data_IF_426382073553
#
_entry.id   IF_426382073553
#
_cell.length_a   1.000
_cell.length_b   1.000
_cell.length_c   1.000
_cell.angle_alpha   90.00
_cell.angle_beta   90.00
_cell.angle_gamma   90.00
#
_symmetry.space_group_name_H-M   'P 1'
#
loop_
_entity.id
_entity.type
_entity.pdbx_description
1 polymer ?
#
# COMPACT_ATOMS: atom_id res chain seq x y z
N UNK A 1 0.31 16.58 9.20
CA UNK A 1 0.09 15.64 9.36
C UNK A 1 0.87 14.74 10.49
N UNK A 2 0.45 14.15 11.55
CA UNK A 2 1.23 12.95 12.51
C UNK A 2 1.86 12.33 11.70
N UNK A 3 1.64 11.73 10.71
CA UNK A 3 1.86 10.73 9.80
C UNK A 3 3.05 10.86 8.30
N UNK A 4 4.04 10.44 8.38
CA UNK A 4 4.81 10.47 7.57
C UNK A 4 5.68 9.20 6.85
N UNK A 5 6.53 8.80 6.11
CA UNK A 5 7.35 7.81 5.61
C UNK A 5 8.47 7.80 6.48
N UNK A 6 8.78 7.96 8.13
CA UNK A 6 9.33 7.82 9.17
C UNK A 6 8.96 6.69 9.79
N UNK A 7 8.95 5.77 10.41
CA UNK A 7 8.90 4.66 11.41
C UNK A 7 8.33 5.45 12.75
N UNK A 8 9.09 6.31 12.96
CA UNK A 8 8.81 7.42 14.47
C UNK A 8 7.35 8.13 14.31
N UNK A 9 6.45 8.15 15.35
CA UNK A 9 5.46 8.82 15.36
C UNK A 9 4.45 8.50 14.69
N UNK A 10 3.86 6.96 14.43
CA UNK A 10 3.29 6.36 13.65
C UNK A 10 3.56 6.07 12.27
N UNK A 11 4.36 6.61 11.61
CA UNK A 11 4.61 6.91 10.52
C UNK A 11 4.77 5.25 9.51
N UNK A 12 4.34 5.07 8.38
CA UNK A 12 4.76 3.56 8.10
C UNK A 12 5.48 3.28 7.46
N UNK A 13 7.25 4.01 7.54
CA UNK A 13 8.53 4.03 6.57
C UNK A 13 9.70 3.84 7.69
N UNK A 14 10.73 3.71 7.30
CA UNK A 14 12.05 2.79 7.95
C UNK A 14 12.52 3.97 8.61
N UNK A 15 13.33 2.71 9.37
CA UNK A 15 14.10 3.48 10.80
C UNK A 15 15.54 4.69 10.28
N UNK A 16 14.88 5.75 10.45
CA UNK A 16 15.86 6.46 9.83
C UNK A 16 16.72 7.39 10.98
N UNK A 17 16.60 7.37 12.03
CA UNK A 17 16.81 7.96 13.26
C UNK A 17 16.58 7.63 14.44
N UNK A 18 17.88 7.01 15.16
CA UNK A 18 17.65 6.48 16.83
C UNK A 18 16.81 7.24 17.84
N UNK A 19 16.62 8.50 17.38
CA UNK A 19 15.63 9.08 18.29
C UNK A 19 14.36 9.38 17.64
N UNK A 20 12.75 9.19 18.53
CA UNK A 20 11.65 10.01 17.88
C UNK A 20 11.56 10.76 18.62
N UNK A 21 12.60 11.75 18.87
CA UNK A 21 12.53 12.91 19.47
C UNK A 21 11.72 14.01 18.62
N UNK A 22 11.11 14.46 19.01
CA UNK A 22 10.56 15.75 18.16
C UNK A 22 12.17 17.05 18.89
N UNK A 23 12.74 17.80 17.68
CA UNK A 23 12.97 19.22 17.94
C UNK A 23 12.16 19.80 18.64
N UNK A 24 12.62 20.82 19.86
CA UNK A 24 11.96 21.67 20.66
C UNK A 24 11.20 22.59 19.59
N UNK A 25 10.18 22.95 19.44
CA UNK A 25 8.84 23.80 18.38
C UNK A 25 8.82 23.24 17.15
N UNK A 26 8.78 21.85 16.89
CA UNK A 26 8.34 21.28 15.77
C UNK A 26 7.42 20.24 16.15
N UNK A 27 6.49 20.29 15.29
CA UNK A 27 4.96 19.34 14.86
C UNK A 27 6.16 18.15 14.43
N UNK A 28 4.89 17.30 14.81
CA UNK A 28 5.03 15.78 14.00
C UNK A 28 5.32 15.75 12.23
N UNK A 29 4.83 16.93 11.56
CA UNK A 29 4.76 17.16 10.33
C UNK A 29 5.98 17.74 9.82
N UNK A 30 6.52 18.09 11.01
CA UNK A 30 7.87 18.70 9.92
C UNK A 30 8.97 17.95 10.38
N UNK A 31 8.84 16.69 10.81
CA UNK A 31 10.32 16.25 11.33
C UNK A 31 9.95 14.42 10.84
N UNK A 32 8.20 15.21 9.85
CA UNK A 32 7.87 13.74 9.13
C UNK A 32 8.87 13.73 7.67
N UNK A 33 9.42 12.12 7.33
CA UNK A 33 10.25 12.06 6.39
C UNK A 33 9.06 12.17 5.24
N UNK A 34 8.72 13.27 4.52
CA UNK A 34 8.29 13.34 2.89
C UNK A 34 6.99 13.49 3.36
N UNK A 35 6.43 14.91 3.37
CA UNK A 35 5.17 15.75 3.81
C UNK A 35 3.69 15.56 2.27
N UNK A 36 3.09 14.84 2.21
CA UNK A 36 1.76 15.72 1.18
C UNK A 36 1.98 17.26 0.98
N UNK A 37 2.13 17.66 0.18
CA UNK A 37 2.11 19.09 0.02
C UNK A 37 0.43 19.31 -0.68
N UNK A 38 -0.20 18.61 -1.16
CA UNK A 38 -1.09 18.78 -2.04
C UNK A 38 -2.45 19.51 -1.18
N UNK A 39 -2.73 20.84 -1.99
CA UNK A 39 -3.89 21.27 -1.66
C UNK A 39 -4.69 21.15 -3.24
N UNK A 40 -6.19 20.93 -2.67
CA UNK A 40 -6.83 21.40 -3.42
C UNK A 40 -6.99 22.97 -4.08
N UNK A 41 -7.56 22.93 -5.58
CA UNK A 41 -7.28 24.21 -6.21
C UNK A 41 -8.71 25.19 -5.52
N UNK A 42 -9.59 24.26 -5.19
CA UNK A 42 -10.72 25.03 -4.67
C UNK A 42 -10.92 24.94 -3.71
N UNK A 43 -11.76 25.44 -2.45
CA UNK A 43 -11.57 25.08 -1.23
C UNK A 43 -13.40 24.73 -0.71
N UNK A 44 -13.89 24.69 -1.80
CA UNK A 44 -15.37 24.54 -1.87
C UNK A 44 -15.24 22.62 -1.90
N UNK A 45 -15.66 22.24 -0.67
CA UNK A 45 -15.92 20.61 -0.77
C UNK A 45 -15.66 19.66 -1.63
N UNK A 46 -17.09 19.68 -2.71
CA UNK A 46 -17.33 19.13 -3.71
C UNK A 46 -16.20 19.23 -4.58
N UNK A 47 -15.69 20.26 -4.89
CA UNK A 47 -14.49 20.51 -6.04
C UNK A 47 -13.35 19.98 -5.70
N UNK A 48 -12.99 20.11 -4.25
CA UNK A 48 -12.00 19.41 -3.64
C UNK A 48 -12.19 18.18 -3.79
N UNK A 49 -13.07 17.23 -3.52
CA UNK A 49 -13.50 15.78 -3.46
C UNK A 49 -13.55 15.34 -4.92
N UNK A 50 -14.05 16.16 -5.99
CA UNK A 50 -14.02 15.86 -7.17
C UNK A 50 -12.43 15.88 -7.98
N UNK A 51 -11.69 16.64 -7.31
CA UNK A 51 -10.12 16.87 -7.83
C UNK A 51 -9.44 16.47 -7.10
N UNK A 52 -9.49 15.43 -6.17
CA UNK A 52 -9.15 13.95 -5.37
C UNK A 52 -9.24 13.29 -6.01
N UNK A 53 -10.89 12.66 -6.51
CA UNK A 53 -11.44 11.93 -6.61
C UNK A 53 -10.52 11.56 -8.22
N UNK A 54 -10.38 12.65 -9.14
CA UNK A 54 -9.50 12.40 -10.34
C UNK A 54 -8.50 12.16 -10.06
N UNK A 55 -7.09 12.64 -9.49
CA UNK A 55 -6.12 12.42 -8.88
C UNK A 55 -5.71 10.91 -8.02
N UNK A 56 -6.82 10.04 -7.59
CA UNK A 56 -6.32 9.16 -6.99
C UNK A 56 -7.26 8.13 -7.33
N UNK A 57 -8.19 8.20 -7.94
CA UNK A 57 -9.43 7.03 -8.30
C UNK A 57 -9.33 7.29 -9.51
N UNK A 58 -8.48 8.12 -10.64
CA UNK A 58 -9.14 8.30 -11.72
C UNK A 58 -10.22 8.39 -12.26
N UNK A 59 -11.39 9.22 -11.35
CA UNK A 59 -12.45 9.35 -11.22
C UNK A 59 -13.27 8.14 -11.33
N UNK A 60 -12.83 7.22 -10.75
CA UNK A 60 -13.76 5.82 -10.56
C UNK A 60 -14.40 5.97 -9.28
N UNK A 61 -14.75 6.73 -7.96
CA UNK A 61 -14.60 7.40 -6.55
C UNK A 61 -16.08 7.09 -6.83
N UNK A 62 -16.89 6.28 -6.29
CA UNK A 62 -18.32 6.26 -6.10
C UNK A 62 -19.30 7.12 -5.34
N UNK A 63 -20.24 7.28 -5.70
CA UNK A 63 -21.29 8.77 -4.99
C UNK A 63 -21.41 8.49 -3.49
N UNK A 64 -21.18 6.93 -3.03
CA UNK A 64 -21.74 6.81 -1.51
C UNK A 64 -19.94 7.20 -0.89
N UNK A 65 -19.03 7.07 -1.17
CA UNK A 65 -17.69 7.07 -0.83
C UNK A 65 -17.12 8.82 -0.89
N UNK A 66 -17.86 9.39 -2.00
CA UNK A 66 -17.63 10.78 -1.99
C UNK A 66 -18.31 11.83 -1.16
N UNK A 67 -19.63 10.86 -0.80
CA UNK A 67 -20.25 10.90 0.78
C UNK A 67 -19.25 11.25 1.63
N UNK A 68 -18.97 10.52 2.06
CA UNK A 68 -17.87 9.82 2.76
C UNK A 68 -16.47 10.63 2.93
N UNK A 69 -16.03 10.88 2.02
CA UNK A 69 -15.13 12.03 1.68
C UNK A 69 -15.18 13.55 2.22
N UNK A 70 -16.45 13.76 1.69
CA UNK A 70 -17.05 15.23 1.86
C UNK A 70 -17.29 14.90 3.85
N UNK A 71 -17.89 14.17 4.34
CA UNK A 71 -18.34 14.52 5.55
C UNK A 71 -16.46 14.03 6.69
N UNK A 72 -15.88 13.60 5.60
CA UNK A 72 -14.36 13.67 6.54
C UNK A 72 -13.35 15.26 6.21
N UNK A 73 -13.86 15.68 4.98
CA UNK A 73 -13.52 16.99 4.66
C UNK A 73 -14.35 18.25 5.27
N UNK A 74 -15.23 17.93 5.46
CA UNK A 74 -15.63 18.97 6.57
C UNK A 74 -15.80 19.45 7.71
N UNK A 75 -14.59 18.80 8.44
CA UNK A 75 -14.56 18.57 10.11
C UNK A 75 -13.46 20.00 9.59
N UNK A 76 -13.85 20.77 10.71
CA UNK A 76 -13.63 22.01 10.69
C UNK A 76 -12.49 22.66 11.63
N UNK A 77 -11.73 22.10 12.24
CA UNK A 77 -10.74 22.35 12.81
C UNK A 77 -9.87 23.06 12.17
N UNK A 78 -8.92 22.41 11.13
CA UNK A 78 -8.09 22.78 10.31
C UNK A 78 -7.98 22.33 9.18
N UNK A 79 -8.24 23.15 8.20
CA UNK A 79 -8.34 22.74 6.69
C UNK A 79 -7.15 21.88 6.05
N UNK A 80 -5.90 21.84 6.05
CA UNK A 80 -4.64 20.90 5.63
C UNK A 80 -5.28 20.02 6.56
N UNK A 81 -5.22 19.73 7.75
CA UNK A 81 -5.48 18.40 8.28
C UNK A 81 -7.06 17.85 7.47
N UNK A 82 -7.79 18.36 7.21
CA UNK A 82 -9.12 17.97 6.58
C UNK A 82 -8.53 17.43 5.32
N UNK A 83 -7.93 17.99 4.60
CA UNK A 83 -7.23 17.24 3.31
C UNK A 83 -6.61 15.88 3.57
N UNK A 84 -5.58 15.99 5.02
CA UNK A 84 -4.82 14.97 4.64
C UNK A 84 -6.17 13.67 5.28
N UNK A 85 -6.70 13.92 6.12
CA UNK A 85 -7.78 12.96 6.53
C UNK A 85 -8.62 12.63 5.35
N UNK A 86 -9.13 13.29 4.21
CA UNK A 86 -9.56 12.83 2.76
C UNK A 86 -9.17 11.83 1.89
N UNK A 87 -8.12 12.53 2.12
CA UNK A 87 -7.09 11.63 1.15
C UNK A 87 -6.74 9.90 1.85
N UNK A 88 -6.27 10.38 3.07
CA UNK A 88 -6.29 9.27 3.95
C UNK A 88 -7.39 7.78 3.66
N UNK A 89 -8.75 8.45 3.65
CA UNK A 89 -9.79 8.10 4.12
C UNK A 89 -10.19 7.40 1.95
N UNK A 90 -9.46 8.13 1.29
CA UNK A 90 -9.73 7.99 -0.64
C UNK A 90 -8.56 6.45 -0.68
N UNK A 91 -7.41 6.78 0.11
CA UNK A 91 -6.59 5.40 0.17
C UNK A 91 -6.59 4.20 0.73
N UNK A 92 -7.61 4.40 1.58
CA UNK A 92 -8.59 3.27 2.19
C UNK A 92 -9.62 2.49 1.35
N UNK A 93 -9.51 3.42 0.37
CA UNK A 93 -10.85 2.74 -0.60
C UNK A 93 -10.91 1.76 -1.78
N UNK A 94 -11.50 0.94 -1.95
CA UNK A 94 -11.47 0.23 -2.77
C UNK A 94 -10.91 0.32 -4.15
N UNK A 95 -11.46 1.66 -4.52
CA UNK A 95 -10.99 1.99 -6.01
C UNK A 95 -10.11 2.71 -6.05
N UNK A 96 -9.15 3.03 -4.87
CA UNK A 96 -7.64 3.37 -4.99
C UNK A 96 -7.18 2.15 -5.35
N UNK A 97 -7.55 0.71 -4.85
CA UNK A 97 -6.98 -0.34 -4.74
C UNK A 97 -6.71 -1.01 -6.27
N UNK A 98 -8.16 -0.76 -7.01
CA UNK A 98 -8.53 -1.62 -8.22
C UNK A 98 -8.78 -0.72 -9.47
N UNK A 99 -8.11 -0.85 -10.78
CA UNK A 99 -9.05 -0.33 -11.87
C UNK A 99 -9.92 -0.89 -12.28
N UNK A 100 -10.79 -1.33 -11.54
CA UNK A 100 -12.17 -2.17 -11.93
C UNK A 100 -13.34 -0.91 -11.05
N UNK A 101 -14.47 -0.84 -11.59
CA UNK A 101 -15.88 -0.43 -11.05
C UNK A 101 -16.09 -0.65 -9.40
N UNK A 102 -16.20 -0.50 -8.89
CA UNK A 102 -16.87 -1.28 -7.16
C UNK A 102 -18.74 -1.32 -7.70
N UNK A 103 -18.96 -2.63 -7.45
CA UNK A 103 -20.37 -2.69 -7.51
C UNK A 103 -20.70 -3.94 -6.19
N UNK A 104 -21.54 -2.47 -5.52
CA UNK A 104 -21.96 -3.05 -4.06
C UNK A 104 -23.31 -3.72 -4.12
N UNK A 105 -23.12 -4.97 -4.14
CA UNK A 105 -24.14 -5.76 -4.34
C UNK A 105 -25.22 -6.47 -3.01
N UNK A 106 -24.68 -5.61 -1.95
CA UNK A 106 -25.56 -5.82 -0.80
C UNK A 106 -25.89 -6.94 -0.45
N UNK A 107 -25.01 -8.16 -0.97
CA UNK A 107 -25.43 -9.74 -0.48
C UNK A 107 -24.63 -9.70 0.67
N UNK A 108 -24.74 -10.60 1.54
CA UNK A 108 -24.10 -11.58 2.16
C UNK A 108 -22.92 -12.12 1.26
N UNK A 109 -21.98 -12.18 1.90
CA UNK A 109 -20.89 -12.70 1.31
C UNK A 109 -21.40 -14.49 1.11
N UNK A 110 -21.25 -15.52 0.05
CA UNK A 110 -21.75 -16.72 0.24
C UNK A 110 -20.66 -17.52 1.16
N UNK A 111 -21.15 -18.16 1.86
CA UNK A 111 -20.78 -19.13 3.33
C UNK A 111 -19.58 -19.93 1.82
N UNK A 112 -18.92 -20.32 2.25
CA UNK A 112 -18.00 -21.60 1.31
C UNK A 112 -17.97 -22.52 2.29
N UNK A 113 -18.64 -23.78 2.02
CA UNK A 113 -18.64 -24.50 3.04
C UNK A 113 -16.89 -25.25 3.25
N UNK A 114 -16.88 -25.71 4.36
CA UNK A 114 -14.95 -26.41 3.97
C UNK A 114 -15.06 -27.15 3.46
N UNK A 115 -13.76 -26.98 3.06
CA UNK A 115 -13.68 -28.60 1.70
C UNK A 115 -13.60 -29.45 2.80
N UNK A 116 -14.13 -30.80 1.97
CA UNK A 116 -14.44 -32.13 2.35
C UNK A 116 -12.87 -32.44 2.41
N UNK A 117 -12.02 -33.21 3.94
CA UNK A 117 -11.25 -33.65 3.77
C UNK A 117 -10.51 -34.62 2.39
N UNK A 118 -9.54 -34.48 1.73
CA UNK A 118 -9.09 -34.91 0.83
C UNK A 118 -9.65 -36.16 0.89
N UNK A 119 -10.05 -37.24 -0.12
CA UNK A 119 -10.18 -38.53 -0.20
C UNK A 119 -8.79 -39.63 -0.90
N UNK A 120 -7.68 -39.22 -0.09
CA UNK A 120 -6.37 -40.07 -0.40
C UNK A 120 -5.90 -39.94 -1.57
N UNK A 121 -6.49 -39.01 -2.90
CA UNK A 121 -5.86 -39.14 -3.96
C UNK A 121 -4.73 -37.52 -3.82
N UNK A 122 -3.52 -38.37 -4.94
CA UNK A 122 -2.68 -37.26 -5.39
C UNK A 122 -2.98 -35.98 -5.22
N UNK A 123 -2.45 -34.62 -4.43
CA UNK A 123 -2.70 -33.72 -4.17
C UNK A 123 -2.17 -32.36 -5.40
N UNK A 124 -2.73 -32.12 -6.31
CA UNK A 124 -2.45 -30.87 -7.47
C UNK A 124 -2.48 -29.85 -6.72
N UNK A 125 -1.59 -28.48 -5.81
CA UNK A 125 -1.47 -27.32 -5.53
C UNK A 125 -1.44 -26.26 -6.84
N UNK A 126 -2.37 -24.99 -6.82
CA UNK A 126 -1.57 -23.60 -6.85
C UNK A 126 -1.60 -23.32 -5.77
N UNK A 127 -0.11 -22.37 -5.55
CA UNK A 127 0.05 -21.85 -4.41
C UNK A 127 0.74 -20.39 -5.34
N UNK A 128 -0.67 -19.43 -4.47
CA UNK A 128 -0.48 -17.92 -5.00
C UNK A 128 0.89 -17.32 -3.75
N UNK A 129 1.28 -17.03 -4.15
CA UNK A 129 2.70 -15.88 -3.33
C UNK A 129 2.12 -14.45 -3.44
N UNK A 130 1.24 -13.55 -2.30
CA UNK A 130 1.30 -12.39 -2.03
C UNK A 130 2.47 -11.73 -1.43
N UNK A 131 2.98 -10.83 -2.42
CA UNK A 131 4.10 -10.25 -2.18
C UNK A 131 3.73 -9.01 -1.75
N UNK A 132 3.88 -8.42 -1.18
CA UNK A 132 3.08 -6.99 -0.53
C UNK A 132 3.67 -5.49 -1.39
N UNK A 133 5.06 -5.74 -2.25
CA UNK A 133 5.79 -4.66 -2.43
C UNK A 133 7.02 -4.19 -1.57
N UNK A 134 7.80 -3.51 -2.43
CA UNK A 134 9.01 -3.38 -1.45
C UNK A 134 9.93 -4.68 -1.28
N UNK A 135 9.58 -5.63 -1.49
CA UNK A 135 10.46 -7.03 -1.87
C UNK A 135 10.81 -6.76 -2.88
N UNK A 136 12.76 -7.48 -3.29
CA UNK A 136 12.70 -7.14 -4.45
C UNK A 136 12.58 -8.46 -4.74
N UNK A 137 11.41 -9.09 -5.57
CA UNK A 137 11.24 -10.57 -6.17
C UNK A 137 12.27 -10.92 -6.77
N UNK A 138 13.63 -10.64 -7.32
CA UNK A 138 14.54 -11.47 -7.93
C UNK A 138 15.11 -11.94 -6.81
N UNK A 139 14.86 -11.87 -5.55
CA UNK A 139 15.77 -12.94 -4.96
C UNK A 139 14.95 -14.57 -3.76
N UNK A 140 14.08 -14.27 -4.10
CA UNK A 140 12.78 -15.19 -3.71
C UNK A 140 12.98 -16.87 -4.88
N UNK A 141 13.03 -16.76 -5.76
CA UNK A 141 13.46 -17.58 -6.72
C UNK A 141 14.93 -17.88 -7.40
N UNK A 142 15.46 -18.63 -6.08
CA UNK A 142 16.86 -18.74 -6.37
C UNK A 142 16.49 -20.90 -7.41
N UNK A 143 17.16 -20.95 -8.27
CA UNK A 143 17.06 -22.25 -8.91
C UNK A 143 17.48 -22.98 -8.45
N UNK A 144 16.77 -23.81 -7.99
CA UNK A 144 16.36 -25.04 -7.26
C UNK A 144 17.70 -26.44 -8.12
N UNK A 145 18.38 -26.97 -6.96
CA UNK A 145 19.63 -28.14 -7.74
C UNK A 145 20.68 -28.26 -7.79
N UNK A 146 21.34 -26.98 -8.44
CA UNK A 146 22.29 -26.63 -8.56
C UNK A 146 23.48 -26.38 -7.99
N UNK A 147 22.91 -25.88 -7.51
CA UNK A 147 23.66 -25.24 -6.10
C UNK A 147 24.34 -26.02 -5.09
N UNK A 148 25.14 -27.20 -5.07
CA UNK A 148 25.72 -28.09 -4.57
C UNK A 148 26.69 -27.79 -3.44
N UNK A 149 27.00 -27.63 -2.30
CA UNK A 149 28.41 -26.76 -1.90
C UNK A 149 29.28 -27.94 -1.64
N UNK A 150 28.81 -29.25 -1.82
CA UNK A 150 29.70 -30.21 -1.66
C UNK A 150 31.13 -30.58 -2.06
N UNK A 151 31.65 -29.38 -3.18
CA UNK A 151 33.18 -29.21 -3.16
C UNK A 151 33.92 -28.13 -2.65
N UNK A 152 32.66 -27.41 -1.63
CA UNK A 152 33.53 -26.21 -0.80
C UNK A 152 34.07 -24.97 -1.62
N UNK A 153 33.90 -25.04 -3.04
CA UNK A 153 34.41 -23.84 -3.79
C UNK A 153 32.87 -23.33 -3.56
N UNK A 154 33.24 -22.03 -3.53
CA UNK A 154 32.23 -20.58 -3.34
C UNK A 154 31.77 -19.99 -4.62
N UNK A 155 30.59 -20.71 -4.77
CA UNK A 155 29.86 -20.32 -5.79
C UNK A 155 29.13 -18.94 -5.48
N UNK A 156 29.68 -18.28 -7.07
CA UNK A 156 29.25 -16.99 -6.88
C UNK A 156 28.13 -16.97 -7.40
N UNK A 157 26.55 -16.96 -6.94
CA UNK A 157 25.13 -16.71 -7.28
C UNK A 157 24.95 -15.41 -8.07
N UNK A 158 26.02 -14.57 -7.82
CA UNK A 158 25.65 -13.20 -8.60
C UNK A 158 26.33 -13.59 -10.12
N UNK A 159 27.70 -14.22 -10.42
CA UNK A 159 27.79 -14.57 -12.07
C UNK A 159 26.70 -15.56 -12.64
N UNK A 160 26.34 -16.20 -11.82
CA UNK A 160 25.36 -17.24 -12.50
C UNK A 160 24.47 -16.34 -13.39
N UNK A 161 23.86 -15.54 -12.22
CA UNK A 161 23.22 -14.25 -13.19
C UNK A 161 22.97 -13.75 -13.82
N UNK A 162 24.34 -13.21 -13.80
CA UNK A 162 25.01 -12.61 -15.31
C UNK A 162 24.73 -13.19 -16.31
N UNK A 163 25.09 -14.34 -16.36
CA UNK A 163 25.32 -14.77 -17.50
C UNK A 163 24.43 -15.80 -18.29
N UNK A 164 23.32 -15.66 -17.51
CA UNK A 164 21.85 -16.35 -18.15
C UNK A 164 21.09 -15.05 -18.24
N UNK A 165 21.31 -14.08 -18.10
CA UNK A 165 20.84 -12.89 -18.64
C UNK A 165 21.43 -12.77 -19.96
N UNK A 166 22.42 -12.86 -20.44
CA UNK A 166 23.18 -12.35 -21.89
C UNK A 166 23.29 -10.88 -21.47
N UNK A 167 23.99 -10.22 -20.92
CA UNK A 167 24.74 -8.77 -20.94
C UNK A 167 23.55 -7.67 -20.70
#
# INVERSE_FOLDING_TARGET
GKFGLSYCQYGFGAYISWTCSLPVGKSHHDSAIGNFNYVPTDLNSDAAIDEMATLLTAGRLDNLNRDWARAFYHNPADKEYAVIQAIQQLVLMPEFHTTDIIERTGLNREHIEDPEPSSGEDYKAVVFLMLSGGFDSYNMLVPHSECDPVSGDYEDLFDQYREMRGS
#
